data_IF_459715278737
#
_entry.id   IF_459715278737
#
_cell.length_a   1.000
_cell.length_b   1.000
_cell.length_c   1.000
_cell.angle_alpha   90.00
_cell.angle_beta   90.00
_cell.angle_gamma   90.00
#
_symmetry.space_group_name_H-M   'P 1'
#
loop_
_entity.id
_entity.type
_entity.pdbx_description
1 polymer ?
#
# COMPACT_ATOMS: atom_id res chain seq x y z
N UNK A 1 -18.02 17.34 -10.37
CA UNK A 1 -17.76 16.17 -10.54
C UNK A 1 -18.56 14.74 -10.41
N UNK A 2 -18.69 13.68 -11.50
CA UNK A 2 -19.59 12.84 -11.56
C UNK A 2 -19.80 12.25 -10.30
N UNK A 3 -20.92 11.17 -9.82
CA UNK A 3 -20.81 10.53 -8.62
C UNK A 3 -19.97 9.31 -8.92
N UNK A 4 -19.80 8.90 -10.07
CA UNK A 4 -18.98 7.69 -10.16
C UNK A 4 -17.66 8.40 -10.00
N UNK A 5 -17.03 9.23 -10.15
CA UNK A 5 -15.60 10.13 -9.62
C UNK A 5 -16.05 10.10 -7.99
N UNK A 6 -16.57 10.50 -7.57
CA UNK A 6 -16.90 10.61 -5.82
C UNK A 6 -17.20 9.04 -5.42
N UNK A 7 -17.40 8.32 -5.77
CA UNK A 7 -17.13 6.38 -5.71
C UNK A 7 -15.90 6.30 -5.70
N UNK A 8 -15.19 6.27 -6.87
CA UNK A 8 -14.04 6.22 -7.34
C UNK A 8 -12.96 6.81 -6.47
N UNK A 9 -12.86 7.79 -5.89
CA UNK A 9 -12.32 8.42 -4.95
C UNK A 9 -12.44 8.29 -3.33
N UNK A 10 -13.59 7.74 -3.05
CA UNK A 10 -13.98 7.34 -1.95
C UNK A 10 -13.49 5.81 -1.33
N UNK A 11 -13.01 5.48 -2.47
CA UNK A 11 -12.64 4.10 -2.51
C UNK A 11 -10.97 4.42 -1.52
N UNK A 12 -10.23 5.36 -2.30
CA UNK A 12 -8.90 5.72 -1.58
C UNK A 12 -9.52 5.99 -0.38
N UNK A 13 -10.55 6.60 0.39
CA UNK A 13 -10.28 7.13 2.35
C UNK A 13 -10.66 5.42 2.14
N UNK A 14 -11.47 4.64 2.22
CA UNK A 14 -11.84 3.55 2.44
C UNK A 14 -10.64 2.39 2.96
N UNK A 15 -9.37 2.55 1.95
CA UNK A 15 -8.34 1.74 1.68
C UNK A 15 -7.70 1.29 3.29
N UNK A 16 -7.27 2.61 3.82
CA UNK A 16 -6.15 1.98 5.37
C UNK A 16 -7.30 1.47 6.46
N UNK A 17 -8.27 1.76 6.39
CA UNK A 17 -9.31 1.11 7.94
C UNK A 17 -9.78 -0.26 6.93
N UNK A 18 -9.97 -0.88 5.85
CA UNK A 18 -9.96 -2.07 5.37
C UNK A 18 -8.45 -2.38 5.27
N UNK A 19 -7.29 -1.88 5.25
CA UNK A 19 -6.29 -2.67 5.51
C UNK A 19 -5.94 -3.06 6.94
N UNK A 20 -6.27 -2.28 8.14
CA UNK A 20 -6.37 -1.96 9.79
C UNK A 20 -7.10 -3.49 9.86
N UNK A 21 -8.19 -2.79 9.72
CA UNK A 21 -9.47 -4.38 9.85
C UNK A 21 -9.38 -5.67 8.96
N UNK A 22 -8.99 -5.96 8.31
CA UNK A 22 -8.34 -7.06 7.94
C UNK A 22 -7.34 -7.71 8.50
N UNK A 23 -6.58 -6.97 8.59
CA UNK A 23 -5.18 -7.33 8.51
C UNK A 23 -5.40 -8.02 10.52
N UNK A 24 -6.31 -7.05 10.82
CA UNK A 24 -6.51 -7.37 12.72
C UNK A 24 -7.36 -8.69 12.98
N UNK A 25 -8.27 -8.70 11.59
CA UNK A 25 -9.21 -10.16 12.03
C UNK A 25 -9.03 -11.32 11.61
N UNK A 26 -7.76 -11.14 10.41
CA UNK A 26 -6.87 -12.28 10.01
C UNK A 26 -5.98 -12.78 10.76
N UNK A 27 -5.28 -11.44 11.89
CA UNK A 27 -4.37 -12.42 13.11
C UNK A 27 -5.31 -12.86 13.89
N UNK A 28 -6.14 -12.43 14.12
CA UNK A 28 -7.07 -12.82 15.34
C UNK A 28 -7.56 -14.51 14.87
N UNK A 29 -7.45 -14.79 13.65
CA UNK A 29 -7.72 -16.12 13.35
C UNK A 29 -6.29 -16.90 13.42
N UNK A 30 -5.38 -15.99 13.82
CA UNK A 30 -3.71 -17.11 13.57
C UNK A 30 -3.11 -17.37 14.98
N UNK A 31 -3.47 -18.27 15.55
CA UNK A 31 -2.88 -18.82 16.76
C UNK A 31 -1.16 -18.25 16.83
N UNK A 32 -1.02 -17.67 17.80
CA UNK A 32 0.42 -16.77 18.40
C UNK A 32 0.85 -16.02 17.58
N UNK A 33 0.18 -15.38 17.05
CA UNK A 33 0.58 -14.20 15.72
C UNK A 33 1.18 -13.09 16.35
N UNK A 34 2.51 -12.45 16.09
CA UNK A 34 2.99 -11.24 16.58
C UNK A 34 3.13 -10.25 15.51
N UNK A 35 2.13 -8.97 15.85
CA UNK A 35 1.99 -8.10 15.08
C UNK A 35 3.46 -7.12 15.11
N UNK A 36 3.92 -7.41 16.51
CA UNK A 36 5.31 -6.69 16.43
C UNK A 36 6.47 -7.49 15.65
N UNK A 37 6.45 -8.76 15.38
CA UNK A 37 7.92 -9.48 14.74
C UNK A 37 7.26 -10.18 13.90
N UNK A 38 6.46 -10.46 13.77
CA UNK A 38 5.66 -11.38 12.35
C UNK A 38 5.28 -10.12 11.16
N UNK A 39 5.63 -10.67 10.12
CA UNK A 39 5.17 -9.79 8.52
C UNK A 39 4.00 -10.16 8.39
N UNK A 40 3.32 -9.11 7.66
CA UNK A 40 1.77 -9.37 7.67
C UNK A 40 1.67 -9.80 7.13
N UNK A 41 2.92 -10.37 5.34
CA UNK A 41 2.66 -11.33 4.97
C UNK A 41 2.44 -12.77 5.00
N UNK A 42 3.45 -12.81 6.17
CA UNK A 42 2.95 -14.66 7.05
C UNK A 42 1.74 -14.88 7.16
N UNK A 43 0.65 -13.61 7.33
CA UNK A 43 -0.53 -14.27 7.60
C UNK A 43 -1.28 -15.20 6.31
N UNK A 44 -0.89 -14.95 4.97
CA UNK A 44 -0.92 -15.61 4.08
C UNK A 44 0.34 -16.47 3.60
N UNK A 45 0.99 -16.88 4.45
CA UNK A 45 2.20 -17.82 3.63
C UNK A 45 1.60 -19.21 3.63
N UNK A 46 2.61 -19.96 2.59
CA UNK A 46 2.32 -21.07 2.38
C UNK A 46 2.14 -22.03 3.91
N UNK A 47 1.07 -22.70 3.90
CA UNK A 47 0.95 -23.46 4.76
C UNK A 47 0.48 -22.58 6.28
N UNK A 48 0.61 -21.46 6.36
CA UNK A 48 -0.48 -20.31 7.60
C UNK A 48 -1.71 -20.78 7.85
N UNK A 49 -2.51 -20.96 8.86
CA UNK A 49 -3.74 -21.00 8.97
C UNK A 49 -4.40 -20.17 8.58
N UNK A 50 -4.22 -19.15 8.34
CA UNK A 50 -5.16 -18.36 7.65
C UNK A 50 -4.78 -17.92 6.06
N UNK A 51 -3.86 -18.65 5.48
CA UNK A 51 -3.66 -18.54 4.08
C UNK A 51 -4.22 -17.77 2.92
N UNK A 52 -5.32 -18.74 3.00
CA UNK A 52 -6.19 -18.33 1.96
C UNK A 52 -7.87 -17.31 2.21
N UNK A 53 -7.51 -17.49 3.62
CA UNK A 53 -8.36 -16.17 4.34
C UNK A 53 -7.87 -15.03 4.51
N UNK A 54 -6.32 -14.53 4.11
CA UNK A 54 -5.80 -13.43 4.01
C UNK A 54 -5.87 -12.73 3.07
N UNK A 55 -5.81 -13.70 1.61
CA UNK A 55 -5.45 -13.41 0.47
C UNK A 55 -6.78 -12.69 -0.04
N UNK A 56 -7.77 -13.66 0.64
CA UNK A 56 -9.39 -12.72 0.24
C UNK A 56 -9.52 -12.39 0.80
N UNK A 57 -9.43 -11.58 2.18
CA UNK A 57 -9.67 -10.52 3.16
C UNK A 57 -8.79 -9.38 2.71
N UNK A 58 -7.71 -9.57 2.37
CA UNK A 58 -6.34 -8.14 2.49
C UNK A 58 -6.16 -8.06 1.27
N UNK A 59 -5.51 -8.68 0.23
CA UNK A 59 -5.00 -8.90 -1.19
C UNK A 59 -6.04 -8.25 -2.20
N UNK A 60 -6.68 -9.24 -2.44
CA UNK A 60 -8.14 -8.94 -3.52
C UNK A 60 -8.72 -7.78 -3.36
N UNK A 61 -9.17 -7.17 -2.03
CA UNK A 61 -9.91 -6.27 -2.04
C UNK A 61 -9.30 -5.41 -1.85
N UNK A 62 -7.74 -4.82 -1.29
CA UNK A 62 -7.55 -3.87 -1.74
C UNK A 62 -6.57 -3.95 -2.96
N UNK A 63 -6.65 -4.59 -3.81
CA UNK A 63 -5.81 -4.48 -5.44
C UNK A 63 -6.79 -3.80 -5.74
N UNK A 64 -8.27 -4.75 -5.28
CA UNK A 64 -9.54 -4.01 -6.22
C UNK A 64 -9.88 -2.34 -6.29
N UNK A 65 -9.86 -2.17 -4.96
CA UNK A 65 -9.62 -0.54 -4.18
C UNK A 65 -8.98 0.56 -5.19
N UNK A 66 -8.14 -0.22 -4.81
CA UNK A 66 -6.55 0.52 -5.33
C UNK A 66 -6.14 1.13 -7.39
N UNK A 67 -7.12 -0.41 -7.96
CA UNK A 67 -6.97 -0.34 -8.92
C UNK A 67 -8.16 0.49 -9.53
N UNK A 68 -9.25 0.83 -8.73
CA UNK A 68 -10.04 1.41 -9.14
C UNK A 68 -10.18 3.09 -8.71
N UNK A 69 -9.83 3.21 -7.30
CA UNK A 69 -8.83 4.16 -7.01
C UNK A 69 -7.92 5.33 -7.79
N UNK A 70 -7.51 3.98 -8.49
CA UNK A 70 -5.92 4.96 -9.96
C UNK A 70 -6.77 5.39 -11.07
N UNK A 71 -8.18 4.71 -11.17
CA UNK A 71 -8.62 5.27 -12.55
C UNK A 71 -9.51 6.35 -12.05
N UNK A 72 -9.79 6.69 -10.89
CA UNK A 72 -10.69 8.16 -10.24
C UNK A 72 -9.70 9.08 -10.63
N UNK A 73 -8.51 8.61 -9.92
CA UNK A 73 -7.44 9.64 -9.91
C UNK A 73 -6.63 10.23 -11.47
N UNK A 74 -6.91 9.47 -12.52
CA UNK A 74 -6.76 9.29 -13.82
C UNK A 74 -7.62 10.39 -14.38
N UNK A 75 -8.26 10.28 -14.06
CA UNK A 75 -10.10 10.87 -14.49
C UNK A 75 -9.64 12.67 -13.84
N UNK A 76 -9.60 12.86 -12.61
CA UNK A 76 -8.78 14.07 -11.97
C UNK A 76 -7.91 14.80 -12.44
N UNK A 77 -6.86 13.95 -13.44
CA UNK A 77 -5.44 15.03 -13.60
C UNK A 77 -5.03 14.56 -14.88
N UNK A 78 -5.81 14.60 -16.24
CA UNK A 78 -5.61 14.46 -17.06
C UNK A 78 -4.83 15.35 -18.04
N UNK A 79 -4.68 16.82 -17.19
CA UNK A 79 -3.92 18.03 -17.73
C UNK A 79 -2.55 17.39 -17.12
N UNK A 80 -1.99 16.73 -16.63
CA UNK A 80 -0.52 17.00 -16.22
C UNK A 80 -0.05 15.53 -16.75
N UNK A 81 0.64 15.22 -17.04
CA UNK A 81 1.86 13.83 -17.41
C UNK A 81 2.07 13.18 -16.02
N UNK A 82 2.99 14.06 -14.86
CA UNK A 82 3.71 13.53 -13.98
C UNK A 82 2.61 13.35 -13.10
N UNK A 83 0.86 14.29 -13.10
CA UNK A 83 -0.04 13.43 -12.13
C UNK A 83 -0.81 12.48 -12.58
N UNK A 84 -0.51 11.66 -13.67
CA UNK A 84 -1.18 10.73 -14.25
C UNK A 84 -0.19 9.70 -14.72
N UNK A 85 0.99 10.15 -14.55
CA UNK A 85 1.99 9.04 -13.79
C UNK A 85 1.88 8.30 -12.46
N UNK A 86 1.66 9.36 -11.63
CA UNK A 86 1.62 8.89 -10.43
C UNK A 86 0.45 7.73 -10.42
N UNK A 87 -0.69 8.43 -10.98
CA UNK A 87 -1.90 7.41 -11.21
C UNK A 87 -1.41 6.07 -11.27
N UNK A 88 -0.83 5.65 -12.54
CA UNK A 88 -0.33 4.61 -12.96
C UNK A 88 0.70 3.67 -11.79
N UNK A 89 1.29 4.87 -11.06
CA UNK A 89 1.80 4.19 -9.90
C UNK A 89 1.13 3.38 -8.94
N UNK A 90 -0.01 4.40 -8.75
CA UNK A 90 -1.13 3.40 -7.79
C UNK A 90 -1.87 2.67 -8.36
N UNK A 91 -2.12 2.23 -9.75
CA UNK A 91 -2.33 1.13 -10.58
C UNK A 91 -1.56 0.04 -10.32
N UNK A 92 -0.26 0.17 -10.91
CA UNK A 92 0.46 -0.81 -10.39
C UNK A 92 0.70 -1.51 -8.70
N UNK A 93 0.62 -0.49 -8.30
CA UNK A 93 0.50 -0.56 -6.46
C UNK A 93 -0.65 -1.98 -6.36
N UNK A 94 -1.92 -1.66 -7.09
CA UNK A 94 -2.70 -2.44 -6.92
C UNK A 94 -3.17 -3.99 -7.74
N UNK A 95 -2.24 -3.56 -8.63
CA UNK A 95 -2.05 -4.83 -9.55
C UNK A 95 -0.86 -6.10 -8.62
N UNK A 96 -0.15 -5.15 -7.96
CA UNK A 96 0.83 -6.07 -7.22
C UNK A 96 0.50 -6.47 -6.10
N UNK A 97 -0.78 -6.16 -5.49
CA UNK A 97 -1.35 -6.59 -4.23
C UNK A 97 -2.04 -7.98 -4.74
N UNK A 98 -2.54 -7.83 -5.94
CA UNK A 98 -3.23 -9.38 -6.36
C UNK A 98 -2.00 -10.23 -6.72
N UNK A 99 -0.74 -9.64 -6.73
CA UNK A 99 0.48 -10.49 -7.45
C UNK A 99 0.53 -11.14 -5.74
N UNK A 100 0.49 -10.48 -4.81
CA UNK A 100 1.33 -11.12 -3.22
C UNK A 100 0.18 -11.99 -2.81
N UNK A 101 -1.05 -11.90 -2.99
CA UNK A 101 -1.95 -12.41 -2.86
C UNK A 101 -2.43 -14.04 -3.35
N UNK A 102 -2.05 -13.96 -5.03
CA UNK A 102 -1.82 -15.20 -5.63
C UNK A 102 -0.61 -15.86 -5.41
N UNK A 103 1.11 -15.48 -5.46
CA UNK A 103 2.05 -15.82 -4.86
C UNK A 103 2.21 -15.83 -3.66
N UNK A 104 1.31 -17.06 -2.77
CA UNK A 104 1.84 -16.63 -1.39
C UNK A 104 3.36 -17.32 -1.10
N UNK A 105 3.61 -16.51 -0.31
CA UNK A 105 5.54 -16.63 0.62
C UNK A 105 5.41 -17.86 1.24
N UNK A 106 6.81 -18.36 0.95
CA UNK A 106 6.92 -19.91 1.70
C UNK A 106 6.99 -19.50 3.11
N UNK A 107 6.63 -20.64 3.69
CA UNK A 107 6.50 -20.35 5.07
C UNK A 107 7.43 -19.71 5.82
N UNK A 108 6.42 -19.19 6.58
CA UNK A 108 7.70 -17.96 7.45
C UNK A 108 8.26 -16.60 6.66
N UNK A 109 7.52 -16.56 5.44
CA UNK A 109 8.68 -15.60 4.33
C UNK A 109 9.76 -15.24 4.45
N UNK A 110 10.79 -16.12 4.89
CA UNK A 110 12.37 -16.00 4.96
C UNK A 110 13.16 -17.17 5.03
N UNK A 111 12.66 -17.70 3.69
CA UNK A 111 13.28 -19.38 3.53
C UNK A 111 14.92 -19.91 3.04
N UNK A 112 15.86 -19.68 3.47
CA UNK A 112 17.09 -20.08 3.21
C UNK A 112 17.14 -20.65 1.36
N UNK A 113 16.31 -20.75 0.92
CA UNK A 113 15.82 -21.28 -0.59
C UNK A 113 14.58 -21.13 -1.06
N UNK A 114 14.51 -19.54 -1.50
CA UNK A 114 13.38 -19.15 -2.11
C UNK A 114 12.36 -19.62 -2.66
N UNK A 115 10.98 -20.29 -3.18
CA UNK A 115 10.78 -20.66 -4.25
C UNK A 115 10.32 -20.05 -5.17
N UNK A 116 9.89 -19.64 -6.30
CA UNK A 116 9.70 -18.73 -7.22
C UNK A 116 8.72 -18.46 -7.33
N UNK A 117 7.26 -18.70 -6.02
CA UNK A 117 6.11 -17.92 -5.37
C UNK A 117 6.58 -17.01 -4.64
N UNK A 118 7.85 -17.62 -3.27
CA UNK A 118 8.46 -16.11 -2.97
C UNK A 118 8.92 -15.47 -3.47
N UNK A 119 10.24 -15.41 -4.63
CA UNK A 119 10.82 -14.84 -5.87
C UNK A 119 9.64 -13.19 -6.08
N UNK A 120 7.90 -13.83 -6.41
CA UNK A 120 7.62 -13.25 -7.19
C UNK A 120 6.38 -12.32 -5.89
N UNK A 121 6.36 -13.23 -5.10
CA UNK A 121 6.07 -12.25 -3.75
C UNK A 121 6.58 -11.04 -3.55
N UNK A 122 8.11 -11.47 -3.19
CA UNK A 122 9.09 -10.16 -3.29
C UNK A 122 9.27 -9.34 -4.27
N UNK A 123 9.26 -9.52 -5.15
CA UNK A 123 9.08 -8.85 -6.48
C UNK A 123 8.09 -7.58 -6.40
N UNK A 124 6.68 -8.63 -5.96
CA UNK A 124 5.51 -8.05 -5.80
C UNK A 124 5.60 -7.05 -4.82
N UNK A 125 6.07 -7.00 -3.61
CA UNK A 125 6.32 -6.26 -2.54
C UNK A 125 7.05 -5.18 -2.43
N UNK A 126 8.28 -5.26 -3.69
CA UNK A 126 9.08 -4.24 -3.93
C UNK A 126 8.82 -3.06 -4.56
N UNK A 127 7.59 -3.97 -5.97
CA UNK A 127 6.86 -2.93 -6.82
C UNK A 127 5.87 -2.13 -5.88
N UNK A 128 5.05 -2.76 -5.34
CA UNK A 128 4.22 -1.71 -4.16
C UNK A 128 5.57 -0.86 -2.99
N UNK A 129 5.86 -1.09 -2.57
CA UNK A 129 6.47 -0.06 -1.71
C UNK A 129 7.35 1.21 -2.77
N UNK A 130 7.81 0.90 -3.94
CA UNK A 130 8.73 1.84 -4.41
C UNK A 130 7.59 2.80 -5.26
N UNK A 131 6.42 2.04 -5.90
CA UNK A 131 5.47 2.59 -6.49
C UNK A 131 4.43 3.92 -5.37
N UNK A 132 4.01 3.77 -4.51
CA UNK A 132 3.77 4.48 -3.31
C UNK A 132 4.39 5.74 -3.23
N UNK A 133 5.63 5.03 -3.04
CA UNK A 133 6.82 5.66 -2.62
C UNK A 133 7.08 7.05 -3.39
N UNK A 134 7.49 7.23 -4.94
CA UNK A 134 7.36 7.62 -5.74
C UNK A 134 6.28 8.36 -5.78
N UNK A 135 5.15 7.95 -5.84
CA UNK A 135 4.16 8.64 -6.08
C UNK A 135 3.83 9.57 -5.17
N UNK A 136 3.62 9.09 -3.84
CA UNK A 136 4.22 10.09 -3.03
C UNK A 136 5.36 12.03 -3.20
N UNK A 137 6.24 10.96 -3.61
CA UNK A 137 7.24 11.99 -3.83
C UNK A 137 7.09 12.99 -5.03
N UNK A 138 6.25 12.89 -6.18
CA UNK A 138 5.78 13.54 -7.19
C UNK A 138 4.60 14.41 -6.51
N UNK A 139 3.65 13.72 -5.95
CA UNK A 139 2.79 14.63 -5.17
C UNK A 139 3.50 15.55 -4.06
N UNK A 140 4.75 15.46 -3.80
CA UNK A 140 5.42 16.48 -2.59
C UNK A 140 5.52 17.74 -3.91
N UNK A 141 6.07 17.68 -5.15
CA UNK A 141 6.53 18.36 -5.88
C UNK A 141 4.77 18.91 -6.71
N UNK A 142 3.87 18.62 -6.97
CA UNK A 142 2.41 18.37 -7.66
C UNK A 142 1.55 19.36 -7.13
N UNK A 143 1.77 19.39 -5.75
CA UNK A 143 0.04 19.38 -4.75
C UNK A 143 0.30 20.65 -4.75
N UNK A 144 1.31 21.67 -4.69
CA UNK A 144 0.81 23.29 -4.68
C UNK A 144 0.84 24.07 -5.73
N UNK A 145 0.68 23.04 -7.48
CA UNK A 145 0.35 23.59 -8.23
C UNK A 145 -1.17 23.30 -8.69
N UNK A 146 -1.82 21.92 -8.44
CA UNK A 146 -2.19 21.07 -8.86
C UNK A 146 -3.93 21.53 -7.71
N UNK A 147 -3.21 21.31 -6.91
CA UNK A 147 -4.53 21.62 -5.77
C UNK A 147 -4.31 22.64 -4.78
N UNK A 148 -3.57 23.70 -4.87
CA UNK A 148 -3.43 24.81 -4.40
C UNK A 148 -3.22 24.39 -3.13
N UNK A 149 -2.32 23.21 -2.67
CA UNK A 149 -2.36 22.92 -1.12
C UNK A 149 -0.63 22.43 -0.93
N UNK A 150 0.64 23.85 -0.50
CA UNK A 150 1.35 23.28 -0.02
C UNK A 150 1.44 22.38 1.22
N UNK A 151 0.89 22.42 1.84
CA UNK A 151 0.55 21.56 3.20
C UNK A 151 0.59 20.07 3.16
N UNK A 152 0.11 20.04 1.76
CA UNK A 152 -0.56 18.61 1.54
C UNK A 152 0.99 17.88 0.82
N UNK A 153 1.69 19.14 0.25
CA UNK A 153 3.16 18.44 -0.38
C UNK A 153 3.59 18.10 0.84
N UNK A 154 4.18 18.89 1.88
CA UNK A 154 4.59 18.63 2.71
C UNK A 154 4.43 17.53 3.58
N UNK A 155 2.75 17.40 3.29
CA UNK A 155 2.78 15.77 4.32
C UNK A 155 2.93 15.00 3.02
N UNK A 156 2.99 14.65 1.80
CA UNK A 156 3.43 13.66 1.03
C UNK A 156 4.99 13.75 0.77
N UNK A 157 5.54 14.84 0.64
CA UNK A 157 7.17 14.43 1.34
C UNK A 157 7.34 13.86 2.53
N UNK A 158 6.86 14.35 3.55
CA UNK A 158 6.79 13.66 5.29
C UNK A 158 6.49 12.14 5.15
N UNK A 159 5.56 11.80 4.05
CA UNK A 159 5.23 10.28 4.15
C UNK A 159 6.46 9.32 3.08
N UNK A 160 7.09 10.11 2.11
CA UNK A 160 7.97 9.66 1.79
C UNK A 160 9.45 9.03 2.67
N UNK A 161 9.63 10.28 2.79
CA UNK A 161 10.57 10.25 3.40
C UNK A 161 10.39 9.00 4.95
N UNK A 162 9.10 8.96 5.62
CA UNK A 162 8.96 8.28 6.70
C UNK A 162 8.91 6.40 6.47
N UNK A 163 8.71 6.60 4.45
CA UNK A 163 8.64 4.86 3.96
C UNK A 163 9.73 4.91 3.37
N UNK A 164 11.09 5.38 3.06
CA UNK A 164 12.81 4.90 3.04
C UNK A 164 13.04 5.03 4.37
N UNK A 165 12.75 5.77 5.62
CA UNK A 165 13.31 5.41 6.60
C UNK A 165 12.95 3.90 7.32
N UNK A 166 11.66 3.52 6.98
CA UNK A 166 10.88 2.14 7.88
C UNK A 166 11.77 1.25 7.16
N UNK A 167 11.53 1.58 5.85
CA UNK A 167 12.54 0.52 5.25
C UNK A 167 13.50 -0.37 5.61
N UNK A 168 14.85 1.27 6.20
CA UNK A 168 16.18 0.96 6.79
C UNK A 168 15.55 0.04 7.99
N UNK A 169 15.06 0.68 9.39
CA UNK A 169 14.77 -0.20 10.28
C UNK A 169 14.25 -1.57 9.83
N UNK A 170 13.53 -2.29 9.00
CA UNK A 170 13.12 -3.25 8.15
C UNK A 170 14.07 -4.24 8.22
N UNK A 171 14.86 -3.28 7.30
CA UNK A 171 16.40 -4.22 7.14
C UNK A 171 17.31 -4.47 8.48
N UNK A 172 17.68 -3.88 9.23
CA UNK A 172 17.40 -3.83 10.94
C UNK A 172 17.13 -4.84 11.35
N UNK A 173 15.70 -5.10 11.48
CA UNK A 173 15.41 -5.77 12.30
C UNK A 173 14.98 -7.03 11.97
N UNK A 174 15.56 -7.66 10.47
CA UNK A 174 15.40 -9.00 9.78
C UNK A 174 16.67 -8.77 10.29
N UNK A 175 18.13 -8.45 10.80
CA UNK A 175 19.35 -8.85 11.57
C UNK A 175 19.23 -8.93 13.12
N UNK A 176 18.40 -8.22 13.28
CA UNK A 176 18.33 -8.05 14.96
C UNK A 176 17.10 -9.40 15.55
N UNK A 177 16.25 -9.84 14.70
CA UNK A 177 15.36 -10.86 14.74
C UNK A 177 14.30 -10.76 15.57
N UNK A 178 14.16 -9.09 15.43
CA UNK A 178 12.59 -8.56 16.47
C UNK A 178 12.15 -7.47 15.54
N UNK A 179 10.75 -6.85 15.72
CA UNK A 179 10.04 -5.82 15.52
C UNK A 179 10.03 -5.45 13.65
N UNK A 180 10.49 -6.53 13.12
CA UNK A 180 10.07 -6.89 11.52
C UNK A 180 8.66 -6.13 11.33
N UNK A 181 7.15 -6.71 11.76
CA UNK A 181 6.06 -6.76 11.80
C UNK A 181 5.73 -5.76 11.78
N UNK A 182 6.40 -4.78 13.16
CA UNK A 182 5.64 -3.29 13.64
C UNK A 182 6.46 -2.33 12.46
N UNK A 183 7.44 -2.47 11.86
CA UNK A 183 7.88 -1.20 10.61
C UNK A 183 7.41 -1.71 9.94
N UNK A 184 7.09 -3.07 9.26
CA UNK A 184 6.54 -3.08 7.95
C UNK A 184 5.19 -2.23 7.85
N UNK A 185 4.20 -2.64 9.42
CA UNK A 185 3.38 -2.14 9.79
C UNK A 185 3.14 -0.40 9.07
N UNK A 186 4.10 0.23 10.04
CA UNK A 186 4.25 1.81 9.92
C UNK A 186 4.69 1.75 8.50
N UNK A 187 5.48 1.57 7.53
CA UNK A 187 6.09 1.56 6.67
C UNK A 187 4.42 1.29 5.72
N UNK A 188 3.86 0.47 5.79
CA UNK A 188 2.70 0.16 4.23
C UNK A 188 1.66 1.41 4.99
N UNK A 189 0.98 1.28 6.29
CA UNK A 189 -0.20 2.46 7.01
C UNK A 189 0.86 3.97 6.60
N UNK A 190 1.67 4.33 6.59
CA UNK A 190 1.88 5.46 5.96
C UNK A 190 1.61 6.13 4.51
N UNK A 191 1.92 4.93 3.86
CA UNK A 191 1.84 4.82 2.43
C UNK A 191 0.02 4.70 1.99
N UNK A 192 -0.99 4.28 2.88
CA UNK A 192 -2.07 4.51 2.85
C UNK A 192 -2.55 5.35 3.14
N UNK A 193 -1.99 5.88 4.48
CA UNK A 193 -2.70 7.20 5.20
C UNK A 193 -2.62 8.31 3.85
N UNK A 194 -1.05 8.29 3.11
CA UNK A 194 -1.23 9.10 2.14
C UNK A 194 -2.14 8.79 0.78
N UNK A 195 -2.52 8.00 0.39
CA UNK A 195 -3.65 7.25 -0.15
C UNK A 195 -5.01 7.81 0.12
N UNK A 196 -4.96 7.87 1.40
CA UNK A 196 -6.68 8.61 1.95
C UNK A 196 -6.15 10.20 1.50
N UNK A 197 -5.04 10.79 2.48
CA UNK A 197 -5.13 12.29 1.84
C UNK A 197 -4.89 12.54 0.40
N UNK A 198 -4.45 11.62 -0.28
CA UNK A 198 -4.43 12.20 -1.70
C UNK A 198 -6.31 12.15 -2.40
N UNK A 199 -6.68 10.83 -2.32
CA UNK A 199 -8.16 11.17 -1.85
C UNK A 199 -9.18 11.97 -1.62
N UNK A 200 -8.93 12.65 -0.57
CA UNK A 200 -9.70 13.90 0.15
C UNK A 200 -9.17 15.20 -0.26
N UNK A 201 -7.63 15.10 -1.01
CA UNK A 201 -7.68 16.36 -1.30
C UNK A 201 -8.60 16.59 -3.05
N UNK A 202 -8.39 15.34 -3.72
CA UNK A 202 -9.04 15.04 -5.02
C UNK A 202 -10.45 15.18 -4.66
N UNK A 203 -10.61 14.86 -3.87
CA UNK A 203 -12.86 15.13 -3.80
C UNK A 203 -13.28 16.18 -3.18
N UNK A 204 -12.39 17.05 -2.53
CA UNK A 204 -12.52 18.67 -2.21
C UNK A 204 -12.37 19.73 -3.04
N UNK A 205 -11.06 19.43 -3.81
CA UNK A 205 -10.69 20.04 -4.96
C UNK A 205 -11.23 20.10 -6.34
N UNK A 206 -11.46 20.85 -6.97
CA UNK A 206 -11.12 21.10 -8.23
C UNK A 206 -10.13 21.07 -8.89
N UNK A 207 -9.95 19.71 -9.29
CA UNK A 207 -8.37 20.24 -10.37
C UNK A 207 -8.51 20.75 -10.96
N UNK A 208 -7.99 22.20 -11.33
CA UNK A 208 -7.67 22.61 -12.16
C UNK A 208 -7.54 22.35 -13.84
#
# INVERSE_FOLDING_TARGET
>A
MKDVDRILLGLGVLIPFWLFFGVLLTALAYPGYSHLDQAMSQLGAQGAPTQGFSAWLNNLPLGVFLVLFAVGVMRQVRGSRLALFSAVLILVHGLASFATGYFACDQGCAPAQPSFSQQMHNLAGLLMFLSLTLASLLWGFLSSRLLGSRVFGLFSLGCTVLAVATVVLMAWAVEAGQWFGLYQRINYGISVIWVAGLALMLWRGRAT
#
